data_IF_020764655000
#
_entry.id   IF_020764655000
#
_cell.length_a   1.000
_cell.length_b   1.000
_cell.length_c   1.000
_cell.angle_alpha   90.00
_cell.angle_beta   90.00
_cell.angle_gamma   90.00
#
_symmetry.space_group_name_H-M   'P 1'
#
loop_
_entity.id
_entity.type
_entity.pdbx_description
1 polymer ?
#
# COMPACT_ATOMS: atom_id res chain seq x y z
N UNK A 1 14.27 0.92 -22.31
CA UNK A 1 12.79 -0.27 -22.37
C UNK A 1 13.04 -0.42 -20.95
N UNK A 2 11.78 -0.41 -20.10
CA UNK A 2 11.54 -0.94 -18.63
C UNK A 2 12.09 -2.82 -18.76
N UNK A 3 12.59 -3.06 -18.34
CA UNK A 3 13.56 -4.40 -18.30
C UNK A 3 11.72 -5.56 -17.91
N UNK A 4 11.75 -6.81 -18.86
CA UNK A 4 10.82 -7.21 -18.09
C UNK A 4 10.64 -8.29 -16.44
N UNK A 5 12.25 -8.02 -15.76
CA UNK A 5 11.67 -7.79 -14.10
C UNK A 5 11.28 -6.60 -13.76
N UNK A 6 11.21 -5.44 -14.44
CA UNK A 6 10.28 -4.11 -13.46
C UNK A 6 9.14 -4.48 -13.36
N UNK A 7 8.19 -5.04 -14.65
CA UNK A 7 6.75 -5.25 -14.72
C UNK A 7 6.38 -6.72 -14.01
N UNK A 8 7.31 -7.47 -13.44
CA UNK A 8 7.03 -8.49 -12.85
C UNK A 8 7.02 -7.77 -11.05
N UNK A 9 7.95 -7.43 -11.10
CA UNK A 9 7.90 -6.43 -10.01
C UNK A 9 7.06 -5.03 -9.43
N UNK A 10 6.70 -4.80 -10.41
CA UNK A 10 5.13 -3.95 -10.50
C UNK A 10 3.99 -4.92 -10.15
N UNK A 11 3.88 -5.90 -10.71
CA UNK A 11 2.64 -6.83 -10.33
C UNK A 11 2.58 -7.77 -9.30
N UNK A 12 3.98 -8.15 -8.52
CA UNK A 12 4.12 -8.86 -7.42
C UNK A 12 3.76 -7.30 -5.94
N UNK A 13 4.18 -6.49 -6.22
CA UNK A 13 3.88 -5.41 -4.88
C UNK A 13 2.40 -4.57 -5.18
N UNK A 14 1.61 -4.44 -6.71
CA UNK A 14 0.38 -3.94 -7.12
C UNK A 14 -0.56 -5.48 -7.66
N UNK A 15 -0.97 -5.70 -6.62
CA UNK A 15 -1.94 -6.94 -6.95
C UNK A 15 -3.72 -6.16 -7.79
N UNK A 16 -3.74 -4.66 -7.37
CA UNK A 16 -4.79 -4.43 -7.37
C UNK A 16 -4.76 -4.02 -9.32
N UNK A 17 -3.65 -3.67 -9.46
CA UNK A 17 -3.33 -3.37 -11.37
C UNK A 17 -2.09 -3.24 -11.54
N UNK A 18 -2.06 -4.58 -12.68
CA UNK A 18 -1.09 -5.36 -13.11
C UNK A 18 -1.14 -4.42 -14.56
N UNK A 19 0.46 -4.30 -15.00
CA UNK A 19 1.03 -3.94 -15.93
C UNK A 19 1.65 -4.91 -17.18
N UNK A 20 1.29 -4.72 -18.43
CA UNK A 20 1.85 -5.61 -19.70
C UNK A 20 2.71 -4.35 -19.91
N UNK A 21 3.58 -5.45 -21.38
CA UNK A 21 4.72 -4.15 -22.35
C UNK A 21 4.17 -3.53 -23.15
N UNK A 22 2.62 -4.08 -23.59
CA UNK A 22 1.74 -3.04 -24.23
C UNK A 22 1.02 -1.85 -23.38
N UNK A 23 1.04 -2.00 -22.63
CA UNK A 23 0.53 -0.71 -21.75
C UNK A 23 1.77 0.28 -21.25
N UNK A 24 2.97 -0.02 -21.35
CA UNK A 24 3.87 1.05 -21.32
C UNK A 24 3.99 1.39 -22.72
N UNK A 25 4.13 0.56 -23.70
CA UNK A 25 4.21 0.75 -25.11
C UNK A 25 3.40 2.24 -25.84
N UNK A 26 2.30 2.46 -24.84
CA UNK A 26 1.15 2.90 -25.69
C UNK A 26 0.36 3.37 -24.16
N UNK A 27 1.06 4.30 -23.68
CA UNK A 27 0.39 4.70 -22.20
C UNK A 27 -1.15 5.53 -22.68
N UNK A 28 -2.28 5.05 -22.06
CA UNK A 28 -3.12 6.02 -22.06
C UNK A 28 -3.31 7.11 -20.81
N UNK A 29 -4.17 7.96 -20.86
CA UNK A 29 -4.75 8.35 -19.37
C UNK A 29 -5.52 7.52 -18.70
N UNK A 30 -6.16 7.28 -19.26
CA UNK A 30 -7.39 6.23 -18.87
C UNK A 30 -6.08 4.84 -17.79
N UNK A 31 -5.63 4.66 -17.69
CA UNK A 31 -5.17 3.56 -17.78
C UNK A 31 -4.04 4.24 -16.95
N UNK A 32 -2.91 4.92 -16.70
CA UNK A 32 -2.50 5.86 -16.10
C UNK A 32 -2.63 6.08 -14.80
N UNK A 33 -3.88 7.01 -15.22
CA UNK A 33 -5.07 7.54 -13.63
C UNK A 33 -5.09 6.12 -12.74
N UNK A 34 -5.49 4.42 -13.27
CA UNK A 34 -5.92 4.05 -13.05
C UNK A 34 -4.97 3.61 -12.11
N UNK A 35 -3.29 2.94 -12.47
CA UNK A 35 -2.31 2.92 -11.75
C UNK A 35 -1.94 3.63 -10.82
N UNK A 36 -1.54 5.05 -11.46
CA UNK A 36 -1.46 6.08 -9.97
C UNK A 36 -2.40 6.14 -8.70
N UNK A 37 -4.11 5.73 -9.42
CA UNK A 37 -4.49 5.71 -7.97
C UNK A 37 -4.61 4.44 -7.27
N UNK A 38 -4.27 3.05 -8.27
CA UNK A 38 -4.13 1.85 -7.44
C UNK A 38 -2.19 2.10 -6.53
N UNK A 39 -1.69 2.74 -6.90
CA UNK A 39 -0.48 3.29 -6.31
C UNK A 39 -0.39 3.77 -5.30
N UNK A 40 -1.29 4.67 -5.04
CA UNK A 40 -1.95 5.50 -3.81
C UNK A 40 -2.44 4.75 -2.50
N UNK A 41 -3.59 3.71 -2.68
CA UNK A 41 -4.22 2.85 -1.86
C UNK A 41 -3.00 2.35 -1.73
N UNK A 42 -1.51 1.18 -2.08
CA UNK A 42 -0.66 0.46 -1.44
C UNK A 42 -0.56 1.42 -0.46
N UNK A 43 -0.93 2.60 -0.06
CA UNK A 43 0.06 3.60 1.28
C UNK A 43 -1.67 3.45 2.04
N UNK A 44 -2.62 3.14 1.89
CA UNK A 44 -3.73 3.35 2.48
C UNK A 44 -4.73 4.79 1.81
N UNK A 45 -4.41 5.42 0.99
CA UNK A 45 -5.00 6.68 1.02
C UNK A 45 -6.44 5.84 0.21
N UNK A 46 -7.87 6.74 0.72
CA UNK A 46 -8.96 6.28 0.05
C UNK A 46 -8.88 7.16 -1.08
N UNK A 47 -9.30 6.69 -2.22
CA UNK A 47 -8.74 7.55 -3.41
C UNK A 47 -10.35 6.94 -4.30
N UNK A 48 -11.48 7.62 -4.63
CA UNK A 48 -12.66 7.82 -4.94
C UNK A 48 -12.55 7.84 -6.47
N UNK A 49 -12.94 7.62 -7.39
CA UNK A 49 -13.31 8.11 -8.67
C UNK A 49 -14.61 9.03 -8.47
N UNK A 50 -14.76 10.27 -9.05
CA UNK A 50 -15.90 10.93 -9.28
C UNK A 50 -16.84 10.51 -9.57
N UNK A 51 -17.74 10.03 -9.68
CA UNK A 51 -18.74 9.48 -10.60
C UNK A 51 -19.36 10.57 -11.77
N UNK A 52 -18.81 11.35 -11.72
CA UNK A 52 -19.24 12.37 -12.66
C UNK A 52 -18.24 12.23 -14.35
N UNK A 53 -19.19 12.67 -15.50
CA UNK A 53 -18.58 11.69 -16.60
C UNK A 53 -17.32 12.83 -17.02
N UNK A 54 -16.81 12.38 -17.69
CA UNK A 54 -15.24 12.67 -18.50
C UNK A 54 -15.91 14.61 -19.11
N UNK A 55 -14.96 15.30 -18.95
CA UNK A 55 -14.74 16.73 -19.21
C UNK A 55 -15.27 17.33 -18.13
N UNK A 56 -15.96 16.99 -16.92
CA UNK A 56 -16.74 17.56 -15.82
C UNK A 56 -15.46 18.29 -15.28
N UNK A 57 -15.78 19.28 -14.53
CA UNK A 57 -15.01 19.88 -14.06
C UNK A 57 -14.28 19.46 -12.83
N UNK A 58 -15.54 18.73 -12.00
CA UNK A 58 -14.96 17.59 -11.02
C UNK A 58 -13.92 16.61 -11.38
N UNK A 59 -14.29 16.18 -12.63
CA UNK A 59 -13.11 15.48 -13.11
C UNK A 59 -11.20 15.63 -13.01
N UNK A 60 -11.44 17.03 -13.79
CA UNK A 60 -10.46 17.82 -14.05
C UNK A 60 -9.90 17.87 -12.68
N UNK A 61 -10.62 18.37 -11.83
CA UNK A 61 -9.92 18.61 -10.55
C UNK A 61 -9.54 17.57 -9.68
N UNK A 62 -10.24 16.45 -9.79
CA UNK A 62 -9.89 15.28 -9.02
C UNK A 62 -8.48 14.80 -10.15
N UNK A 63 -7.99 14.76 -11.12
CA UNK A 63 -7.02 14.38 -11.88
C UNK A 63 -5.95 15.33 -11.51
N UNK A 64 -5.87 16.57 -11.57
CA UNK A 64 -4.87 17.65 -11.05
C UNK A 64 -4.30 17.48 -9.09
N UNK A 65 -5.32 17.12 -8.36
CA UNK A 65 -5.47 16.15 -7.16
C UNK A 65 -4.35 14.98 -6.96
N UNK A 66 -4.56 14.22 -7.58
CA UNK A 66 -4.09 12.66 -8.39
C UNK A 66 -2.20 13.26 -8.75
N UNK A 67 -2.49 14.23 -9.51
CA UNK A 67 -1.01 14.39 -10.09
C UNK A 67 -0.59 15.19 -8.98
N UNK A 68 -0.90 16.34 -8.48
CA UNK A 68 0.00 16.65 -7.31
C UNK A 68 0.65 15.99 -6.27
N UNK A 69 -0.43 14.98 -5.89
CA UNK A 69 -0.24 13.69 -4.83
C UNK A 69 0.92 12.98 -5.14
N UNK A 70 0.85 12.48 -6.89
CA UNK A 70 2.13 11.53 -7.10
C UNK A 70 2.78 12.50 -7.60
N UNK A 71 3.11 13.98 -7.44
CA UNK A 71 4.44 15.02 -7.82
C UNK A 71 5.07 15.18 -6.09
N UNK A 72 4.05 15.14 -5.14
CA UNK A 72 4.50 15.16 -4.37
C UNK A 72 5.85 14.26 -3.72
N UNK A 73 5.04 13.05 -3.66
CA UNK A 73 5.96 11.12 -3.44
C UNK A 73 6.97 11.44 -4.44
N UNK A 74 6.63 11.58 -5.16
CA UNK A 74 8.25 11.22 -6.98
C UNK A 74 8.84 12.47 -5.85
N UNK A 75 8.54 13.61 -5.34
CA UNK A 75 9.68 14.32 -5.07
C UNK A 75 10.60 14.12 -3.80
N UNK A 76 10.09 12.94 -3.31
CA UNK A 76 10.56 12.32 -2.20
C UNK A 76 12.20 12.04 -2.81
N UNK A 77 11.88 11.44 -3.52
CA UNK A 77 12.82 10.44 -4.67
C UNK A 77 13.84 11.31 -5.38
N UNK A 78 13.09 11.97 -6.42
CA UNK A 78 13.78 13.26 -7.96
C UNK A 78 13.25 14.41 -7.91
N UNK A 79 13.94 15.10 -6.97
CA UNK A 79 13.75 16.91 -7.17
C UNK A 79 13.74 17.41 -8.09
N UNK A 80 14.54 17.12 -9.21
CA UNK A 80 14.86 17.51 -10.92
C UNK A 80 13.35 17.15 -11.69
N UNK A 81 12.72 15.95 -11.48
CA UNK A 81 11.73 15.72 -12.19
C UNK A 81 10.50 16.16 -12.20
N UNK A 82 9.45 16.78 -13.01
CA UNK A 82 8.32 17.23 -12.12
C UNK A 82 7.36 16.42 -13.12
N UNK A 83 6.45 15.63 -12.71
CA UNK A 83 4.98 15.05 -13.27
C UNK A 83 4.11 16.42 -12.74
N UNK A 84 3.75 16.69 -14.21
CA UNK A 84 2.23 17.41 -14.45
C UNK A 84 1.08 17.26 -14.70
N UNK A 85 0.26 17.60 -14.71
CA UNK A 85 -1.15 17.19 -15.49
C UNK A 85 -1.38 16.98 -16.64
N UNK A 86 -0.06 17.52 -17.59
CA UNK A 86 -0.28 16.99 -18.74
C UNK A 86 0.39 16.14 -19.23
N UNK A 87 1.52 15.68 -18.35
CA UNK A 87 1.89 14.47 -18.33
C UNK A 87 0.99 13.06 -18.30
N UNK A 88 -0.08 13.43 -17.38
CA UNK A 88 -1.33 12.46 -17.34
C UNK A 88 -2.08 12.55 -18.35
N UNK A 89 -2.58 13.62 -19.13
CA UNK A 89 -3.40 14.00 -20.37
C UNK A 89 -2.88 13.42 -21.31
N UNK A 90 -1.56 13.59 -21.35
CA UNK A 90 -0.88 12.78 -23.29
C UNK A 90 0.76 12.00 -22.20
N UNK A 91 0.12 11.17 -22.04
CA UNK A 91 1.43 10.32 -21.28
C UNK A 91 2.13 9.82 -22.40
N UNK A 92 3.61 9.71 -22.54
CA UNK A 92 4.53 9.24 -23.44
C UNK A 92 5.10 8.08 -22.67
N UNK A 93 5.49 7.10 -23.50
CA UNK A 93 6.18 6.01 -23.58
C UNK A 93 7.33 6.28 -22.10
N UNK A 94 8.04 6.96 -22.47
CA UNK A 94 9.87 7.60 -22.08
C UNK A 94 9.26 8.06 -20.85
N UNK A 95 8.78 9.02 -20.72
CA UNK A 95 8.63 9.86 -19.39
C UNK A 95 7.82 8.77 -18.50
N UNK A 96 6.92 8.13 -19.08
CA UNK A 96 6.31 7.49 -18.42
C UNK A 96 6.35 6.25 -17.03
N UNK A 97 7.30 5.39 -18.39
CA UNK A 97 8.31 4.51 -17.77
C UNK A 97 9.10 4.93 -16.87
N UNK A 98 9.81 6.81 -17.19
CA UNK A 98 10.75 6.79 -16.32
C UNK A 98 10.09 7.15 -14.58
N UNK A 99 9.30 7.78 -14.86
CA UNK A 99 8.09 8.19 -13.26
C UNK A 99 7.70 6.78 -12.58
N UNK A 100 7.32 5.99 -13.59
CA UNK A 100 7.26 4.61 -12.84
C UNK A 100 7.93 4.18 -12.24
N UNK A 101 9.48 4.10 -13.00
CA UNK A 101 10.45 3.37 -12.16
C UNK A 101 10.63 4.00 -11.09
N UNK A 102 10.66 5.22 -10.72
CA UNK A 102 10.89 6.13 -9.56
C UNK A 102 9.70 5.77 -8.55
N UNK A 103 8.67 5.52 -8.83
CA UNK A 103 7.84 5.10 -7.73
C UNK A 103 7.76 3.84 -7.75
N UNK A 104 7.95 2.62 -8.34
CA UNK A 104 8.67 1.50 -7.58
C UNK A 104 9.63 1.24 -7.07
N UNK A 105 10.88 1.86 -6.79
CA UNK A 105 11.65 2.55 -6.00
C UNK A 105 11.18 2.57 -4.54
N UNK A 106 10.44 3.75 -4.37
CA UNK A 106 10.13 4.37 -3.54
C UNK A 106 9.20 3.23 -2.73
N UNK A 107 8.19 2.83 -3.58
CA UNK A 107 7.30 1.46 -3.02
C UNK A 107 8.04 0.18 -2.38
N UNK A 108 9.24 -0.29 -3.02
CA UNK A 108 10.32 -1.00 -2.29
C UNK A 108 10.90 -0.60 -1.37
N UNK A 109 10.77 0.53 -1.04
CA UNK A 109 11.23 1.37 0.48
C UNK A 109 10.75 0.99 1.23
N UNK A 110 9.13 1.22 0.79
CA UNK A 110 8.24 1.25 1.85
C UNK A 110 7.96 -0.09 2.00
N UNK A 111 7.85 -0.93 1.16
CA UNK A 111 7.58 -2.17 1.36
C UNK A 111 8.73 -2.91 2.62
N UNK A 112 9.90 -2.79 2.42
CA UNK A 112 10.96 -3.32 3.30
C UNK A 112 10.85 -2.66 4.78
N UNK A 113 10.68 -1.03 4.71
CA UNK A 113 10.57 -0.17 5.80
C UNK A 113 9.27 -0.73 6.71
N UNK A 114 8.15 -1.06 5.98
CA UNK A 114 6.82 -2.00 6.45
C UNK A 114 6.86 -3.86 6.97
N UNK A 115 7.89 -4.25 6.66
CA UNK A 115 8.54 -5.71 6.72
C UNK A 115 9.34 -4.79 8.10
N UNK A 116 10.16 -4.35 8.03
CA UNK A 116 10.32 -3.76 9.19
C UNK A 116 9.97 -3.80 10.74
N UNK A 117 8.95 -2.77 10.90
CA UNK A 117 8.44 -1.98 11.58
C UNK A 117 7.50 -2.72 11.92
N UNK A 118 6.53 -3.53 10.52
CA UNK A 118 5.26 -4.29 10.96
C UNK A 118 5.88 -5.82 12.32
N UNK A 119 7.23 -6.35 11.57
CA UNK A 119 7.75 -7.95 12.53
C UNK A 119 7.57 -7.49 13.74
N UNK A 120 8.45 -6.10 13.94
CA UNK A 120 8.87 -5.68 15.66
C UNK A 120 6.95 -5.57 16.45
N UNK A 121 6.07 -4.63 15.70
CA UNK A 121 4.70 -4.72 15.87
C UNK A 121 4.34 -5.92 16.17
N UNK A 122 4.33 -7.08 15.58
CA UNK A 122 3.35 -7.95 15.44
C UNK A 122 4.48 -9.17 16.62
N UNK A 123 5.70 -9.07 16.88
CA UNK A 123 6.25 -10.00 17.88
C UNK A 123 5.82 -9.26 19.12
N UNK A 124 6.01 -8.30 19.23
CA UNK A 124 5.33 -7.85 20.80
C UNK A 124 3.32 -7.91 20.35
N UNK A 125 2.80 -7.82 19.93
CA UNK A 125 1.24 -8.38 19.97
C UNK A 125 1.24 -10.07 20.19
N UNK A 126 2.18 -10.75 19.31
CA UNK A 126 2.17 -12.48 19.93
C UNK A 126 2.82 -12.46 21.58
N UNK A 127 3.96 -11.90 21.72
CA UNK A 127 4.60 -11.89 23.31
C UNK A 127 3.71 -11.52 23.92
N UNK A 128 2.30 -9.98 24.03
CA UNK A 128 1.48 -9.65 24.83
C UNK A 128 0.16 -10.79 25.17
N UNK A 129 -0.09 -11.30 23.53
CA UNK A 129 -1.27 -12.78 23.65
C UNK A 129 -0.36 -14.06 24.38
N UNK A 130 0.94 -14.55 24.34
CA UNK A 130 1.08 -15.38 25.17
C UNK A 130 0.88 -15.27 26.87
N UNK A 131 1.34 -13.71 26.93
CA UNK A 131 1.25 -13.54 28.33
C UNK A 131 -0.14 -13.75 28.91
N UNK A 132 -0.88 -13.27 28.07
CA UNK A 132 -2.53 -12.85 28.24
C UNK A 132 -2.76 -14.55 28.89
N UNK A 133 -2.46 -15.06 27.43
CA UNK A 133 -2.96 -17.02 27.59
C UNK A 133 -2.33 -17.21 28.53
N UNK A 134 -1.44 -17.11 29.58
CA UNK A 134 -0.60 -17.91 30.66
C UNK A 134 -1.22 -17.16 31.88
N UNK A 135 -1.70 -15.85 31.98
CA UNK A 135 -2.76 -15.56 33.02
C UNK A 135 -3.79 -16.16 33.18
N UNK A 136 -4.78 -16.32 32.18
CA UNK A 136 -5.84 -17.12 31.95
C UNK A 136 -5.74 -18.40 32.28
N UNK A 137 -4.54 -19.60 32.15
CA UNK A 137 -4.44 -20.90 32.70
C UNK A 137 -4.17 -20.70 34.16
N UNK A 138 -3.32 -19.70 34.49
CA UNK A 138 -3.04 -19.40 36.24
C UNK A 138 -4.30 -19.56 36.60
N UNK A 139 -4.86 -18.18 36.48
CA UNK A 139 -6.24 -17.92 36.84
C UNK A 139 -7.54 -19.32 37.03
N UNK A 140 -7.16 -20.06 35.74
CA UNK A 140 -7.75 -21.06 35.76
C UNK A 140 -7.60 -22.41 36.22
N UNK A 141 -6.41 -22.75 36.52
CA UNK A 141 -5.52 -23.56 37.61
C UNK A 141 -6.34 -22.91 39.28
N UNK A 142 -6.01 -21.66 39.54
CA UNK A 142 -6.22 -21.47 41.10
C UNK A 142 -7.64 -21.32 41.43
N UNK A 143 -8.67 -21.58 39.97
CA UNK A 143 -10.14 -21.54 40.46
C UNK A 143 -10.45 -23.45 40.92
N UNK A 144 -9.78 -23.89 39.86
CA UNK A 144 -9.42 -25.38 40.05
C UNK A 144 -8.79 -25.59 41.49
N UNK A 145 -8.13 -25.05 42.29
CA UNK A 145 -7.64 -25.64 43.26
C UNK A 145 -8.03 -25.24 44.43
N UNK A 146 -9.34 -24.02 44.23
CA UNK A 146 -9.78 -23.55 45.42
C UNK A 146 -11.07 -24.60 45.68
N UNK A 147 -11.26 -24.89 44.54
CA UNK A 147 -12.79 -26.20 44.21
C UNK A 147 -12.45 -27.19 44.98
N UNK A 148 -10.90 -27.98 44.84
CA UNK A 148 -10.43 -29.07 45.16
C UNK A 148 -10.54 -28.78 46.95
N UNK A 149 -10.13 -27.91 47.53
CA UNK A 149 -9.61 -27.44 48.74
C UNK A 149 -11.07 -27.20 49.32
N UNK A 150 -11.81 -26.79 49.04
CA UNK A 150 -13.95 -26.71 49.41
C UNK A 150 -14.51 -27.88 49.40
N UNK A 151 -13.82 -28.56 48.99
CA UNK A 151 -14.71 -29.99 48.78
C UNK A 151 -13.89 -31.29 49.54
N UNK A 152 -12.62 -31.07 49.82
CA UNK A 152 -11.94 -31.56 50.86
C UNK A 152 -12.27 -31.13 52.38
N UNK A 153 -12.69 -30.05 52.80
CA UNK A 153 -13.26 -29.47 53.79
C UNK A 153 -14.55 -29.95 54.61
N UNK A 154 -15.16 -30.11 53.34
CA UNK A 154 -16.48 -31.07 53.50
C UNK A 154 -17.03 -32.44 54.04
N UNK A 155 -15.57 -32.77 54.04
CA UNK A 155 -15.44 -34.28 54.94
C UNK A 155 -14.84 -34.93 56.01
#
# INVERSE_FOLDING_TARGET
>A
MLSKEYLDSWNELCAECKMVESDLANPSEAWLTKILMSYLRMFGYRVEVPCSEDGTRERRQFLIKLVRHIDHIYKISDKSFMFTYYDLLRPTPKKTSHMLGILLNYLYYMNMFKTNVFKMATDKLKERQELIDEIKYTIEEMKRGVVKQKRCKKR
#
